data_IF_511478548181
#
_entry.id   IF_511478548181
#
_cell.length_a   1.000
_cell.length_b   1.000
_cell.length_c   1.000
_cell.angle_alpha   90.00
_cell.angle_beta   90.00
_cell.angle_gamma   90.00
#
_symmetry.space_group_name_H-M   'P 1'
#
loop_
_entity.id
_entity.type
_entity.pdbx_description
1 polymer ?
#
# COMPACT_ATOMS: atom_id res chain seq x y z
N UNK A 1 -12.73 -5.40 -8.12
CA UNK A 1 -11.97 -4.70 -7.04
C UNK A 1 -12.71 -3.18 -6.19
N UNK A 2 -13.09 -3.51 -5.02
CA UNK A 2 -14.21 -2.99 -4.28
C UNK A 2 -13.17 -1.10 -3.70
N UNK A 3 -13.71 -0.52 -3.88
CA UNK A 3 -13.18 0.89 -3.78
C UNK A 3 -13.86 1.78 -2.87
N UNK A 4 -13.27 2.41 -2.05
CA UNK A 4 -14.35 3.03 -0.56
C UNK A 4 -13.70 4.40 -0.87
N UNK A 5 -14.03 5.13 -0.98
CA UNK A 5 -13.73 6.87 -0.66
C UNK A 5 -13.92 7.38 0.34
N UNK A 6 -13.22 8.64 0.80
CA UNK A 6 -13.14 8.78 2.16
C UNK A 6 -14.28 7.75 3.14
N UNK A 7 -13.60 6.87 3.25
CA UNK A 7 -13.86 6.11 4.43
C UNK A 7 -13.80 6.18 5.76
N UNK A 8 -12.05 7.06 5.70
CA UNK A 8 -11.75 7.16 7.13
C UNK A 8 -11.11 9.31 7.26
N UNK A 9 -12.71 9.53 7.46
CA UNK A 9 -12.14 10.92 7.40
C UNK A 9 -11.58 11.13 8.50
N UNK A 10 -10.95 12.57 8.65
CA UNK A 10 -9.67 12.77 9.38
C UNK A 10 -8.52 12.50 9.72
N UNK A 11 -7.79 12.23 10.95
CA UNK A 11 -6.77 11.61 11.04
C UNK A 11 -6.73 10.29 11.66
N UNK A 12 -8.15 9.58 11.64
CA UNK A 12 -8.60 8.63 12.14
C UNK A 12 -7.54 7.46 11.61
N UNK A 13 -7.68 7.63 10.31
CA UNK A 13 -7.04 6.52 9.53
C UNK A 13 -5.54 5.74 10.21
N UNK A 14 -4.66 6.88 10.92
CA UNK A 14 -3.57 6.51 11.42
C UNK A 14 -4.10 5.17 12.58
N UNK A 15 -5.27 5.59 13.72
CA UNK A 15 -5.41 4.55 14.32
C UNK A 15 -6.25 3.19 13.97
N UNK A 16 -7.46 3.52 12.92
CA UNK A 16 -8.20 2.44 12.63
C UNK A 16 -7.91 1.61 11.55
N UNK A 17 -6.35 2.29 11.17
CA UNK A 17 -5.51 1.08 9.93
C UNK A 17 -4.35 0.68 10.44
N UNK A 18 -3.72 1.47 11.82
CA UNK A 18 -2.62 0.89 12.19
C UNK A 18 -1.33 1.78 11.00
N UNK A 19 -1.71 2.76 10.50
CA UNK A 19 -0.66 3.13 9.36
C UNK A 19 0.90 3.46 9.86
N UNK A 20 0.95 3.92 11.26
CA UNK A 20 2.19 4.01 12.11
C UNK A 20 3.21 2.58 11.98
N UNK A 21 2.23 1.59 12.03
CA UNK A 21 2.97 0.45 12.74
C UNK A 21 2.45 -0.99 11.55
N UNK A 22 3.68 -1.57 11.49
CA UNK A 22 3.67 -2.59 11.16
C UNK A 22 3.29 -4.09 11.33
N UNK A 23 2.94 -3.54 13.00
CA UNK A 23 2.51 -4.66 13.80
C UNK A 23 0.40 -5.27 13.36
N UNK A 24 0.14 -4.26 12.57
CA UNK A 24 -1.22 -3.83 12.11
C UNK A 24 -1.33 -4.66 10.62
N UNK A 25 -0.56 -5.11 9.99
CA UNK A 25 -0.34 -5.87 8.57
C UNK A 25 -0.40 -5.16 7.65
N UNK A 26 0.49 -3.45 7.92
CA UNK A 26 0.21 -2.64 6.53
C UNK A 26 1.69 -2.38 6.52
N UNK A 27 2.22 -2.52 5.24
CA UNK A 27 3.39 -1.95 4.71
C UNK A 27 3.30 -0.81 3.82
N UNK A 28 4.11 0.03 4.45
CA UNK A 28 4.36 1.16 3.42
C UNK A 28 4.84 0.51 1.98
N UNK A 29 4.34 1.68 1.24
CA UNK A 29 4.47 1.69 -0.22
C UNK A 29 5.04 3.21 -0.31
N UNK A 30 6.87 2.81 -0.85
CA UNK A 30 7.22 4.06 -1.03
C UNK A 30 7.38 4.47 -2.38
N UNK A 31 6.19 5.56 -2.63
CA UNK A 31 5.97 5.86 -4.37
C UNK A 31 6.99 7.40 -4.74
N UNK A 32 8.40 7.88 -3.50
CA UNK A 32 9.00 8.54 -4.17
C UNK A 32 8.37 10.09 -3.63
N UNK A 33 6.97 10.41 -3.55
CA UNK A 33 6.38 11.18 -3.62
C UNK A 33 6.38 12.06 -2.08
N UNK A 34 5.93 13.34 -1.57
CA UNK A 34 6.38 13.69 -0.78
C UNK A 34 5.50 13.38 0.28
N UNK A 35 5.80 12.22 1.34
CA UNK A 35 4.95 12.07 2.66
C UNK A 35 4.19 12.93 3.62
N UNK A 36 4.49 13.89 2.99
CA UNK A 36 3.27 14.81 4.17
C UNK A 36 1.86 15.03 3.48
N UNK A 37 1.70 14.80 2.02
CA UNK A 37 0.76 14.81 1.29
C UNK A 37 0.12 13.54 1.06
N UNK A 38 0.92 12.56 0.48
CA UNK A 38 0.55 11.18 0.15
C UNK A 38 1.16 10.24 1.47
N UNK A 39 0.10 9.25 1.21
CA UNK A 39 0.67 7.90 1.50
C UNK A 39 -0.03 6.78 0.64
N UNK A 40 0.30 5.81 0.75
CA UNK A 40 -0.02 4.20 0.24
C UNK A 40 0.41 3.11 0.88
N UNK A 41 0.10 2.74 1.06
CA UNK A 41 -0.03 1.28 2.18
C UNK A 41 -0.77 -0.16 2.05
N UNK A 42 -0.51 -1.20 2.09
CA UNK A 42 -0.60 -2.56 1.51
C UNK A 42 -0.66 -3.40 2.77
N UNK A 43 -1.39 -4.06 2.67
CA UNK A 43 -1.82 -5.49 3.57
C UNK A 43 -2.01 -6.20 2.75
N UNK A 44 -0.89 -7.07 2.62
CA UNK A 44 -0.62 -8.71 1.71
C UNK A 44 -1.76 -9.58 2.29
N UNK A 45 -2.32 -9.79 3.33
CA UNK A 45 -2.88 -11.12 4.46
C UNK A 45 -4.01 -10.48 4.07
N UNK A 46 -5.16 -9.31 4.19
CA UNK A 46 -6.53 -8.97 3.63
C UNK A 46 -6.65 -8.44 2.40
N UNK A 47 -5.61 -8.56 1.46
CA UNK A 47 -5.45 -7.70 0.17
C UNK A 47 -6.14 -6.54 0.12
N UNK A 48 -5.71 -5.42 1.03
CA UNK A 48 -5.73 -4.16 0.80
C UNK A 48 -4.93 -3.42 0.31
N UNK A 49 -5.58 -2.02 -0.08
CA UNK A 49 -4.22 -1.25 -0.21
C UNK A 49 -4.89 0.27 0.02
N UNK A 50 -4.85 0.85 1.17
CA UNK A 50 -4.98 2.15 1.50
C UNK A 50 -4.01 3.30 0.84
N UNK A 51 -4.78 4.34 0.66
CA UNK A 51 -3.87 5.54 0.23
C UNK A 51 -5.05 6.90 0.60
N UNK A 52 -3.97 7.90 1.00
CA UNK A 52 -4.62 9.11 0.99
C UNK A 52 -3.47 10.01 0.27
N UNK A 53 -4.38 11.16 -0.27
CA UNK A 53 -3.89 12.45 -0.66
C UNK A 53 -4.56 13.46 -0.62
N UNK A 54 -3.81 14.45 -0.20
CA UNK A 54 -4.18 15.71 0.80
C UNK A 54 -5.61 15.46 1.79
N UNK A 55 -5.39 14.73 2.58
CA UNK A 55 -6.96 14.25 3.37
C UNK A 55 -7.87 13.54 2.71
N UNK A 56 -7.56 13.62 1.54
CA UNK A 56 -8.69 11.98 0.68
C UNK A 56 -8.09 10.97 0.73
N UNK A 57 -9.12 10.19 1.20
CA UNK A 57 -8.85 8.19 1.43
C UNK A 57 -9.50 7.22 0.56
N UNK A 58 -8.78 6.54 0.60
CA UNK A 58 -9.34 5.56 -0.64
C UNK A 58 -8.76 4.31 -0.12
N UNK A 59 -9.98 3.32 0.65
CA UNK A 59 -9.27 1.81 0.47
C UNK A 59 -9.68 1.40 -0.19
N UNK A 60 -8.70 0.34 -1.36
CA UNK A 60 -9.02 -0.60 -2.36
C UNK A 60 -8.97 -2.24 -1.43
N UNK A 61 -9.72 -3.00 -2.20
CA UNK A 61 -10.24 -4.47 -1.35
C UNK A 61 -10.18 -5.43 -2.77
N UNK A 62 -8.86 -5.71 -2.71
CA UNK A 62 -8.88 -6.80 -3.75
C UNK A 62 -9.85 -8.03 -3.73
N UNK A 63 -10.60 -8.27 -4.72
CA UNK A 63 -11.01 -9.95 -4.76
C UNK A 63 -10.16 -11.44 -4.73
N UNK A 64 -8.82 -11.24 -5.17
CA UNK A 64 -7.94 -12.10 -5.59
C UNK A 64 -6.08 -12.02 -5.22
N UNK A 65 -5.77 -12.14 -5.01
CA UNK A 65 -4.10 -12.25 -4.74
C UNK A 65 -3.50 -11.82 -6.14
N UNK A 66 -3.75 -11.98 -6.96
CA UNK A 66 -3.32 -11.99 -8.39
C UNK A 66 -4.03 -10.06 -8.89
N UNK A 67 -5.14 -10.15 -8.40
CA UNK A 67 -5.84 -8.39 -8.52
C UNK A 67 -5.27 -7.69 -7.33
N UNK A 68 -4.82 -8.10 -6.44
CA UNK A 68 -3.81 -7.09 -5.62
C UNK A 68 -2.54 -6.69 -6.13
N UNK A 69 -2.20 -7.98 -6.47
CA UNK A 69 -0.72 -7.44 -6.93
C UNK A 69 -0.48 -6.94 -7.82
N UNK A 70 -1.48 -7.09 -9.18
CA UNK A 70 -1.90 -6.45 -10.36
C UNK A 70 -1.95 -4.73 -9.90
N UNK A 71 -2.47 -4.50 -8.73
CA UNK A 71 -2.79 -2.99 -8.28
C UNK A 71 -1.33 -2.48 -7.71
N UNK A 72 -0.87 -3.28 -7.36
CA UNK A 72 0.61 -1.82 -6.80
C UNK A 72 1.40 -2.42 -8.05
N UNK A 73 1.35 -3.59 -9.22
CA UNK A 73 2.28 -3.20 -10.62
C UNK A 73 2.18 -1.97 -10.90
N UNK A 74 0.00 -1.99 -11.03
CA UNK A 74 0.16 -0.61 -11.67
C UNK A 74 0.49 0.59 -11.33
N UNK A 75 0.34 0.72 -9.57
CA UNK A 75 0.87 1.89 -9.06
C UNK A 75 2.61 2.49 -9.51
N UNK A 76 3.46 1.16 -9.29
CA UNK A 76 4.27 1.32 -9.72
C UNK A 76 4.62 1.94 -11.26
N UNK A 77 3.79 1.14 -12.57
CA UNK A 77 3.92 1.33 -13.88
C UNK A 77 3.42 3.00 -13.76
N UNK A 78 2.56 3.15 -12.93
CA UNK A 78 2.19 4.58 -12.95
C UNK A 78 3.17 5.98 -12.53
N UNK A 79 4.14 5.73 -11.16
CA UNK A 79 5.14 6.63 -10.92
C UNK A 79 6.33 6.30 -11.85
N UNK A 80 6.26 5.59 -12.67
CA UNK A 80 7.49 5.34 -13.03
C UNK A 80 7.37 6.57 -14.68
N UNK A 81 6.00 6.05 -15.23
CA UNK A 81 5.55 6.92 -16.33
C UNK A 81 5.41 8.48 -15.87
N UNK A 82 5.31 8.67 -14.86
CA UNK A 82 5.64 10.36 -14.40
C UNK A 82 6.49 10.69 -13.56
N UNK A 83 7.82 10.12 -13.66
CA UNK A 83 8.89 10.37 -13.40
C UNK A 83 9.61 10.34 -11.63
N UNK A 84 8.57 9.85 -11.20
CA UNK A 84 8.79 9.41 -9.41
C UNK A 84 9.88 8.34 -9.27
N UNK A 85 10.40 7.29 -10.31
CA UNK A 85 11.13 6.07 -10.30
C UNK A 85 9.82 4.75 -9.64
N UNK A 86 10.71 3.97 -9.18
CA UNK A 86 9.91 2.54 -9.03
C UNK A 86 9.07 2.77 -7.75
N UNK A 87 8.04 2.18 -7.52
CA UNK A 87 7.07 2.19 -6.10
C UNK A 87 7.84 0.41 -5.02
N UNK A 88 8.11 1.04 -4.63
CA UNK A 88 8.58 -0.15 -3.59
C UNK A 88 8.14 -0.47 -1.95
N UNK A 89 7.68 -1.70 -1.73
CA UNK A 89 7.07 -2.16 -0.42
C UNK A 89 8.02 -1.87 0.36
N UNK A 90 8.27 -1.57 1.61
CA UNK A 90 8.86 -1.47 2.80
C UNK A 90 8.28 -2.73 4.10
N UNK A 91 8.43 -4.05 3.90
CA UNK A 91 8.17 -5.06 5.03
C UNK A 91 8.61 -4.60 6.31
N UNK A 92 9.32 -3.67 6.56
CA UNK A 92 9.54 -3.34 7.61
C UNK A 92 10.86 -4.42 8.08
N UNK A 93 10.71 -4.90 9.71
CA UNK A 93 11.59 -6.11 9.89
C UNK A 93 10.62 -7.22 10.28
N UNK A 94 9.43 -7.63 9.92
CA UNK A 94 8.63 -7.93 10.05
C UNK A 94 8.93 -9.77 8.83
N UNK A 95 8.99 -10.40 9.23
CA UNK A 95 9.70 -11.84 8.22
C UNK A 95 8.52 -12.21 7.61
N UNK A 96 7.22 -11.95 8.68
CA UNK A 96 5.88 -12.47 7.83
C UNK A 96 5.75 -12.19 6.94
N UNK A 97 5.79 -10.71 6.96
CA UNK A 97 5.20 -10.07 5.75
C UNK A 97 5.85 -9.78 4.88
N UNK A 98 7.29 -9.99 4.68
CA UNK A 98 8.04 -10.16 3.82
C UNK A 98 7.71 -11.37 3.04
N UNK A 99 7.77 -12.45 3.85
CA UNK A 99 7.03 -13.63 3.14
C UNK A 99 5.85 -13.40 2.46
N UNK A 100 4.85 -13.04 3.26
CA UNK A 100 3.22 -12.75 2.47
C UNK A 100 3.67 -12.13 1.41
N UNK A 101 5.14 -10.81 0.80
CA UNK A 101 5.29 -10.35 -0.22
C UNK A 101 5.30 -11.11 -1.40
N UNK A 102 6.49 -11.74 -0.83
CA UNK A 102 6.88 -13.09 -1.64
C UNK A 102 6.46 -13.77 -2.48
N UNK A 103 5.42 -14.68 -1.54
CA UNK A 103 4.22 -15.55 -1.84
C UNK A 103 3.33 -14.86 -3.11
N UNK A 104 2.83 -13.27 -3.14
CA UNK A 104 2.08 -12.88 -3.92
C UNK A 104 3.23 -12.67 -4.92
N UNK A 105 4.45 -12.64 -5.43
CA UNK A 105 5.59 -12.35 -6.31
C UNK A 105 5.89 -11.29 -6.63
N UNK A 106 5.60 -10.50 -5.31
CA UNK A 106 6.21 -8.98 -5.39
C UNK A 106 7.72 -9.04 -5.04
N UNK A 107 8.47 -10.12 -4.83
CA UNK A 107 9.98 -9.89 -4.69
C UNK A 107 11.04 -8.84 -5.36
N UNK A 108 10.96 -8.40 -6.74
CA UNK A 108 11.15 -7.36 -7.39
C UNK A 108 10.58 -6.56 -6.51
N UNK A 109 9.87 -5.98 -5.93
CA UNK A 109 9.11 -4.71 -5.72
C UNK A 109 9.88 -4.14 -4.03
N UNK A 110 9.74 -5.29 -3.38
CA UNK A 110 10.57 -5.07 -1.92
C UNK A 110 11.90 -3.76 -2.02
N UNK A 111 11.47 -3.45 -0.96
CA UNK A 111 12.78 -2.36 -0.64
C UNK A 111 14.20 -2.59 -0.19
#
# INVERSE_FOLDING_TARGET
MKITREFCPGDRYTYDFGLCSYEKGWAQVDTAQDASYFGTWANPTRLMIFSYCEGDTTLKEAASPEEFSAELREIDAWNRAHGYGPARIDPGFDPAMKAALELLGLTDMLH
#
